data_IF_528220324732
#
_entry.id   IF_528220324732
#
_cell.length_a   1.000
_cell.length_b   1.000
_cell.length_c   1.000
_cell.angle_alpha   90.00
_cell.angle_beta   90.00
_cell.angle_gamma   90.00
#
_symmetry.space_group_name_H-M   'P 1'
#
loop_
_entity.id
_entity.type
_entity.pdbx_description
1 polymer ?
#
# COMPACT_ATOMS: atom_id res chain seq x y z
N UNK A 1 10.77 12.53 28.30
CA UNK A 1 11.40 12.74 27.61
C UNK A 1 9.69 11.84 26.45
N UNK A 2 9.50 13.11 25.28
CA UNK A 2 8.77 12.89 24.39
C UNK A 2 9.10 12.23 22.98
N UNK A 3 8.88 10.91 22.57
CA UNK A 3 9.26 10.63 21.47
C UNK A 3 8.22 11.04 20.58
N UNK A 4 9.24 12.14 19.77
CA UNK A 4 8.77 12.37 18.65
C UNK A 4 8.82 11.74 17.38
N UNK A 5 7.49 11.03 17.19
CA UNK A 5 6.91 9.82 16.01
C UNK A 5 6.98 10.56 14.95
N UNK A 6 8.33 10.59 13.78
CA UNK A 6 8.17 10.77 12.56
C UNK A 6 7.00 10.18 11.54
N UNK A 7 6.21 11.06 11.49
CA UNK A 7 5.03 10.12 9.85
C UNK A 7 5.99 10.06 9.04
N UNK A 8 6.96 8.81 8.41
CA UNK A 8 7.30 8.65 6.70
C UNK A 8 6.13 8.34 6.27
N UNK A 9 6.08 9.15 5.38
CA UNK A 9 4.57 8.65 4.31
C UNK A 9 5.59 7.69 2.94
N UNK A 10 5.53 6.68 2.72
CA UNK A 10 5.51 6.31 1.23
C UNK A 10 5.14 7.05 0.30
N UNK A 11 5.99 7.72 -0.31
CA UNK A 11 5.96 8.63 -1.51
C UNK A 11 5.32 7.74 -2.82
N UNK A 12 4.05 7.66 -2.65
CA UNK A 12 3.15 6.83 -3.19
C UNK A 12 2.09 7.45 -3.29
N UNK A 13 1.00 7.27 -4.71
CA UNK A 13 -0.31 7.67 -4.67
C UNK A 13 -1.44 7.05 -5.03
N UNK A 14 -2.22 6.85 -4.23
CA UNK A 14 -3.41 5.62 -4.15
C UNK A 14 -4.64 6.36 -3.70
N UNK A 15 -5.44 6.02 -4.39
CA UNK A 15 -6.71 6.16 -3.75
C UNK A 15 -7.26 5.94 -2.31
N UNK A 16 -7.51 7.34 -1.86
CA UNK A 16 -7.74 7.39 -0.11
C UNK A 16 -9.04 6.49 0.40
N UNK A 17 -10.14 6.26 -0.59
CA UNK A 17 -10.95 4.93 -0.70
C UNK A 17 -11.43 4.59 -1.87
N UNK A 18 -12.20 3.66 -1.09
CA UNK A 18 -13.29 3.14 -2.40
C UNK A 18 -14.31 2.45 -1.85
N UNK A 19 -15.87 2.55 -2.25
CA UNK A 19 -16.56 1.76 -2.04
C UNK A 19 -17.30 0.87 -2.98
N UNK A 20 -17.72 -0.22 -2.86
CA UNK A 20 -18.30 -1.61 -3.70
C UNK A 20 -19.13 -2.90 -2.86
N UNK A 21 -20.01 -2.88 -3.50
CA UNK A 21 -20.99 -4.42 -3.15
C UNK A 21 -20.28 -5.25 -2.94
N UNK A 22 -20.75 -6.06 -2.07
CA UNK A 22 -20.39 -7.14 -1.34
C UNK A 22 -20.41 -8.43 -2.70
N UNK A 23 -19.26 -9.33 -2.53
CA UNK A 23 -18.88 -9.87 -3.90
C UNK A 23 -18.26 -9.72 -5.03
N UNK A 24 -18.95 -7.59 -5.49
CA UNK A 24 -17.47 -7.50 -6.42
C UNK A 24 -15.90 -7.53 -5.98
N UNK A 25 -15.78 -7.80 -7.35
CA UNK A 25 -14.00 -7.27 -7.34
C UNK A 25 -13.26 -6.07 -7.62
N UNK A 26 -12.53 -5.93 -6.46
CA UNK A 26 -11.95 -4.42 -6.71
C UNK A 26 -10.58 -4.28 -7.83
N UNK A 27 -10.12 -2.75 -8.02
CA UNK A 27 -8.76 -2.63 -7.81
C UNK A 27 -8.46 -1.40 -7.74
N UNK A 28 -7.33 -2.03 -6.73
CA UNK A 28 -6.71 -1.25 -5.78
C UNK A 28 -5.43 -0.40 -6.48
N UNK A 29 -4.92 0.35 -6.94
CA UNK A 29 -4.19 1.07 -7.92
C UNK A 29 -3.18 2.18 -7.15
N UNK A 30 -1.75 1.83 -7.54
CA UNK A 30 -0.87 2.64 -6.75
C UNK A 30 0.07 2.76 -7.62
N UNK A 31 0.60 4.48 -7.59
CA UNK A 31 1.62 5.10 -8.32
C UNK A 31 2.54 4.84 -7.53
N UNK A 32 4.07 4.92 -8.08
CA UNK A 32 5.18 5.22 -7.30
C UNK A 32 6.25 6.10 -8.39
N UNK A 33 5.98 7.22 -8.46
CA UNK A 33 6.80 7.71 -9.42
C UNK A 33 8.31 7.45 -9.13
N UNK A 34 8.73 7.47 -8.14
CA UNK A 34 10.28 7.55 -7.41
C UNK A 34 10.98 6.25 -7.00
N UNK A 35 9.82 4.72 -7.58
CA UNK A 35 10.74 3.74 -7.82
C UNK A 35 11.36 3.19 -8.16
N UNK A 36 12.30 2.34 -8.15
CA UNK A 36 13.50 2.47 -8.91
C UNK A 36 12.98 0.78 -9.59
N UNK A 37 12.93 0.48 -11.25
CA UNK A 37 13.12 -0.74 -11.62
C UNK A 37 13.08 -2.11 -10.56
N UNK A 38 14.57 -2.27 -10.08
CA UNK A 38 14.75 -3.30 -8.93
C UNK A 38 13.98 -3.44 -8.17
N UNK A 39 13.02 -2.60 -7.54
CA UNK A 39 12.32 -2.39 -6.10
C UNK A 39 11.07 -3.12 -6.41
N UNK A 40 10.96 -3.44 -4.84
CA UNK A 40 9.60 -4.46 -4.78
C UNK A 40 8.25 -3.56 -4.05
N UNK A 41 7.53 -3.53 -4.55
CA UNK A 41 6.07 -3.19 -3.91
C UNK A 41 5.77 -4.12 -2.92
N UNK A 42 5.40 -3.70 -2.21
CA UNK A 42 4.78 -4.66 -0.78
C UNK A 42 3.38 -3.99 -0.22
N UNK A 43 2.41 -5.03 -0.58
CA UNK A 43 1.13 -4.44 -1.08
C UNK A 43 0.52 -5.33 0.84
N UNK A 44 -0.15 -4.22 1.79
CA UNK A 44 -0.24 -4.42 3.05
C UNK A 44 -1.63 -4.40 3.21
N UNK A 45 -2.72 -4.75 3.89
CA UNK A 45 -4.23 -5.08 4.61
C UNK A 45 -4.44 -4.95 6.05
N UNK A 46 -4.69 -3.84 6.39
CA UNK A 46 -4.86 -3.52 7.87
C UNK A 46 -6.24 -3.30 8.44
N UNK A 47 -6.60 -4.57 8.80
CA UNK A 47 -8.45 -4.54 9.67
C UNK A 47 -8.03 -3.34 10.65
N UNK A 48 -9.04 -3.00 11.33
CA UNK A 48 -9.48 -2.27 12.81
C UNK A 48 -8.80 -3.66 13.53
N UNK A 49 -8.16 -2.69 14.73
CA UNK A 49 -7.84 -3.47 15.90
C UNK A 49 -6.53 -4.31 15.52
N UNK A 50 -5.91 -4.57 14.51
CA UNK A 50 -5.11 -5.51 13.75
C UNK A 50 -3.79 -4.94 13.49
N UNK A 51 -2.77 -5.59 13.37
CA UNK A 51 -1.48 -5.25 12.83
C UNK A 51 -1.65 -5.12 11.69
N UNK A 52 -0.61 -4.74 10.04
CA UNK A 52 -0.63 -4.94 9.08
C UNK A 52 -0.39 -6.22 8.88
N UNK A 53 -0.80 -6.73 7.81
CA UNK A 53 -1.04 -8.57 7.35
C UNK A 53 -0.26 -7.91 5.40
N UNK A 54 0.34 -8.67 5.63
CA UNK A 54 1.11 -8.87 3.77
C UNK A 54 0.02 -10.00 3.17
N UNK A 55 -0.22 -9.02 2.22
CA UNK A 55 -0.76 -9.60 1.00
C UNK A 55 0.23 -10.14 -0.27
N UNK A 56 0.67 -9.33 -0.95
CA UNK A 56 1.23 -9.46 -2.13
C UNK A 56 2.88 -8.66 -2.04
N UNK A 57 3.85 -9.64 -2.57
CA UNK A 57 5.03 -8.46 -2.86
C UNK A 57 5.23 -8.92 -4.57
N UNK A 58 5.50 -7.45 -5.24
CA UNK A 58 5.40 -7.57 -6.45
C UNK A 58 6.59 -6.47 -6.93
N UNK A 59 7.73 -7.24 -8.05
CA UNK A 59 8.29 -6.22 -8.77
C UNK A 59 7.88 -5.62 -9.51
N UNK A 60 8.63 -4.53 -9.86
CA UNK A 60 7.88 -2.76 -10.19
C UNK A 60 8.36 -3.45 -12.40
N UNK A 61 8.94 -4.23 -12.18
CA UNK A 61 9.20 -4.83 -13.63
C UNK A 61 8.12 -6.00 -13.86
N UNK A 62 7.50 -6.62 -13.15
CA UNK A 62 5.88 -7.27 -12.98
C UNK A 62 4.98 -6.82 -14.51
N UNK A 63 4.79 -7.45 -15.33
CA UNK A 63 4.17 -6.66 -16.64
C UNK A 63 2.44 -7.60 -15.90
#
# INVERSE_FOLDING_TARGET
FSMAVAVARAQVQQEPSLETTEGIGINITCSHPKIQTNDYIYWYRQHPGRGPELLVIVHKDSK
#
